data_IF_576134328701
#
_entry.id   IF_576134328701
#
_cell.length_a   1.000
_cell.length_b   1.000
_cell.length_c   1.000
_cell.angle_alpha   90.00
_cell.angle_beta   90.00
_cell.angle_gamma   90.00
#
_symmetry.space_group_name_H-M   'P 1'
#
loop_
_entity.id
_entity.type
_entity.pdbx_description
1 polymer ?
#
# COMPACT_ATOMS: atom_id res chain seq x y z
N UNK A 1 0.14 -23.16 -1.86
CA UNK A 1 -0.69 -22.53 -3.35
C UNK A 1 0.10 -23.08 -4.62
N UNK A 2 -0.52 -24.22 -4.91
CA UNK A 2 0.34 -24.76 -6.25
C UNK A 2 0.05 -23.94 -7.65
N UNK A 3 -0.81 -22.83 -7.26
CA UNK A 3 -0.92 -22.01 -8.74
C UNK A 3 -0.37 -20.24 -8.21
N UNK A 4 0.09 -20.09 -9.45
CA UNK A 4 0.37 -18.33 -9.29
C UNK A 4 -0.72 -17.47 -8.87
N UNK A 5 -0.14 -16.72 -7.44
CA UNK A 5 -1.12 -15.96 -7.55
C UNK A 5 -1.10 -14.43 -8.18
N UNK A 6 -2.43 -13.95 -8.28
CA UNK A 6 -2.74 -12.94 -8.97
C UNK A 6 -2.25 -11.46 -8.34
N UNK A 7 -1.42 -10.86 -8.92
CA UNK A 7 -0.44 -9.39 -7.88
C UNK A 7 -2.04 -8.45 -8.34
N UNK A 8 -2.03 -7.74 -7.13
CA UNK A 8 -2.93 -6.87 -7.37
C UNK A 8 -2.52 -5.56 -5.90
N UNK A 9 -2.92 -4.28 -6.17
CA UNK A 9 -3.33 -3.36 -5.42
C UNK A 9 -4.50 -3.16 -4.94
N UNK A 10 -4.95 -3.27 -3.87
CA UNK A 10 -6.09 -3.05 -3.12
C UNK A 10 -6.33 -1.55 -2.43
N UNK A 11 -7.21 -1.13 -3.02
CA UNK A 11 -7.43 0.25 -2.07
C UNK A 11 -8.44 -0.10 -0.87
N UNK A 12 -8.23 0.48 0.10
CA UNK A 12 -9.07 0.45 1.35
C UNK A 12 -9.81 1.20 1.67
N UNK A 13 -9.65 2.91 1.02
CA UNK A 13 -10.72 3.52 0.85
C UNK A 13 -12.36 3.33 1.22
N UNK A 14 -12.95 3.68 2.18
CA UNK A 14 -14.47 3.21 2.19
C UNK A 14 -14.54 1.88 2.64
N UNK A 15 -13.59 1.47 2.64
CA UNK A 15 -13.76 0.15 3.35
C UNK A 15 -13.63 -0.34 5.07
N UNK A 16 -14.20 -1.47 5.22
CA UNK A 16 -13.90 -2.24 6.62
C UNK A 16 -13.30 -3.39 6.79
N UNK A 17 -12.35 -3.16 7.78
CA UNK A 17 -11.40 -4.42 7.33
C UNK A 17 -11.70 -5.22 8.92
N UNK A 18 -11.38 -6.11 9.20
CA UNK A 18 -11.48 -7.04 10.53
C UNK A 18 -9.84 -7.92 10.27
N UNK A 19 -9.88 -7.85 11.86
CA UNK A 19 -8.56 -8.43 12.37
C UNK A 19 -9.16 -9.54 13.96
N UNK A 20 -8.97 -10.36 13.21
CA UNK A 20 -9.42 -11.25 14.38
C UNK A 20 -7.61 -12.03 15.09
N UNK A 21 -7.84 -11.79 16.52
CA UNK A 21 -6.79 -11.28 17.07
C UNK A 21 -6.01 -10.57 17.23
N UNK A 22 -5.16 -9.84 18.34
CA UNK A 22 -4.81 -9.04 18.76
C UNK A 22 -3.27 -8.66 19.25
N UNK A 23 -2.46 -10.41 19.13
CA UNK A 23 -1.53 -10.75 19.28
C UNK A 23 -0.62 -9.50 18.40
N UNK A 24 1.13 -10.57 18.15
CA UNK A 24 2.36 -9.27 18.12
C UNK A 24 1.92 -9.59 16.27
N UNK A 25 1.17 -10.43 15.64
CA UNK A 25 1.00 -10.67 14.62
C UNK A 25 -0.44 -9.76 13.81
N UNK A 26 -1.31 -9.78 14.58
CA UNK A 26 -2.62 -9.51 14.36
C UNK A 26 -1.87 -7.60 13.98
N UNK A 27 -1.50 -7.22 15.33
CA UNK A 27 -1.05 -5.95 15.59
C UNK A 27 -0.15 -5.24 14.29
N UNK A 28 0.43 -6.19 13.82
CA UNK A 28 1.07 -5.84 12.71
C UNK A 28 0.05 -5.64 11.55
N UNK A 29 -0.71 -6.45 11.47
CA UNK A 29 -1.73 -6.32 10.01
C UNK A 29 -2.55 -4.99 10.43
N UNK A 30 -2.80 -4.81 11.70
CA UNK A 30 -3.93 -3.55 11.89
C UNK A 30 -3.13 -2.23 11.73
N UNK A 31 -1.81 -2.39 11.43
CA UNK A 31 -0.40 -1.43 11.38
C UNK A 31 -0.73 -1.32 9.96
N UNK A 32 -0.61 -1.96 9.23
CA UNK A 32 -0.12 -2.07 7.76
C UNK A 32 -1.90 -1.44 7.07
N UNK A 33 -3.55 -2.17 7.88
CA UNK A 33 -4.49 -1.59 7.33
C UNK A 33 -4.21 -0.30 7.54
N UNK A 34 -4.23 0.22 8.76
CA UNK A 34 -3.73 1.72 8.70
C UNK A 34 -3.17 2.53 8.22
N UNK A 35 -2.24 1.96 7.74
CA UNK A 35 -1.07 2.60 6.67
C UNK A 35 -1.90 2.53 5.19
N UNK A 36 -3.01 1.85 4.71
CA UNK A 36 -4.10 2.30 3.83
C UNK A 36 -5.04 2.82 3.77
N UNK A 37 -5.13 3.97 5.17
CA UNK A 37 -6.42 4.44 5.28
C UNK A 37 -7.89 3.53 4.98
N UNK A 38 -8.28 2.67 5.69
CA UNK A 38 -9.16 2.37 5.70
C UNK A 38 -10.33 2.79 6.68
N UNK A 39 -11.97 2.62 6.25
CA UNK A 39 -12.97 3.01 6.64
C UNK A 39 -12.69 3.19 8.47
N UNK A 40 -12.54 1.64 8.30
CA UNK A 40 -12.47 1.17 9.50
C UNK A 40 -11.94 0.36 9.73
N UNK A 41 -10.88 -0.46 10.86
CA UNK A 41 -10.50 -1.66 11.03
C UNK A 41 -11.20 -2.28 12.87
N UNK A 42 -12.01 -3.24 12.22
CA UNK A 42 -12.50 -3.97 13.70
C UNK A 42 -11.63 -4.75 14.06
N UNK A 43 -11.18 -5.07 15.43
CA UNK A 43 -9.91 -5.38 15.76
C UNK A 43 -10.65 -6.83 17.11
N UNK A 44 -10.91 -7.54 16.95
CA UNK A 44 -11.64 -8.43 17.74
C UNK A 44 -10.09 -9.85 18.54
N UNK A 45 -10.06 -9.75 19.79
CA UNK A 45 -9.66 -10.37 20.81
C UNK A 45 -10.55 -10.76 21.95
N UNK A 46 -9.91 -11.74 22.80
CA UNK A 46 -10.91 -11.62 24.55
C UNK A 46 -10.52 -10.94 25.05
N UNK A 47 -9.21 -10.22 25.31
CA UNK A 47 -8.77 -9.63 26.14
C UNK A 47 -7.78 -8.33 25.58
N UNK A 48 -8.38 -7.15 26.16
CA UNK A 48 -7.71 -5.76 25.80
C UNK A 48 -5.97 -6.15 25.95
N UNK A 49 -5.37 -5.25 25.35
CA UNK A 49 -3.59 -5.33 25.58
C UNK A 49 -3.25 -4.52 26.62
N UNK A 50 -2.53 -4.99 27.38
CA UNK A 50 -1.92 -4.66 28.55
C UNK A 50 -0.40 -3.61 28.51
N UNK A 51 0.26 -3.55 27.05
CA UNK A 51 1.27 -3.04 26.83
C UNK A 51 1.14 -1.24 26.08
N UNK A 52 2.13 -0.97 25.91
CA UNK A 52 1.57 0.62 25.22
C UNK A 52 1.65 0.88 23.59
N UNK A 53 2.04 -0.45 23.24
CA UNK A 53 1.98 -0.36 21.70
C UNK A 53 0.61 -0.82 21.51
N UNK A 54 0.43 -1.81 21.78
CA UNK A 54 -1.10 -2.61 21.73
C UNK A 54 -2.12 -0.95 22.10
N UNK A 55 -2.25 -0.86 23.16
CA UNK A 55 -2.76 0.57 23.40
C UNK A 55 -2.75 1.97 22.03
N UNK A 56 -1.90 2.24 22.16
CA UNK A 56 -1.54 2.93 20.82
C UNK A 56 -2.04 2.83 19.81
N UNK A 57 -2.10 1.74 19.52
CA UNK A 57 -3.01 1.06 17.74
C UNK A 57 -4.33 1.68 18.19
N UNK A 58 -4.42 0.89 19.09
CA UNK A 58 -6.47 1.09 19.17
C UNK A 58 -6.54 2.38 19.87
N UNK A 59 -6.06 3.76 20.08
CA UNK A 59 -6.57 5.14 20.37
C UNK A 59 -6.33 5.34 18.91
N UNK A 60 -6.26 4.82 18.07
CA UNK A 60 -6.59 5.27 16.17
C UNK A 60 -7.89 5.49 15.96
N UNK A 61 -8.27 6.37 14.95
CA UNK A 61 -9.68 6.96 14.87
C UNK A 61 -10.23 5.71 14.24
N UNK A 62 -9.92 5.19 13.45
CA UNK A 62 -10.38 4.13 12.55
C UNK A 62 -10.22 2.61 13.17
N UNK A 63 -9.83 2.61 14.21
CA UNK A 63 -10.25 1.28 15.11
C UNK A 63 -11.18 1.36 15.98
N UNK A 64 -11.79 -0.14 16.03
CA UNK A 64 -12.67 -0.54 17.11
C UNK A 64 -12.37 -1.49 17.44
N UNK A 65 -12.25 -1.77 18.66
CA UNK A 65 -11.84 -3.08 19.60
C UNK A 65 -13.49 -3.77 20.26
N UNK A 66 -12.93 -5.13 20.06
CA UNK A 66 -14.24 -5.53 20.45
C UNK A 66 -13.75 -6.74 21.15
N UNK A 67 -13.97 -6.65 22.81
CA UNK A 67 -13.18 -7.85 23.99
C UNK A 67 -14.37 -8.86 23.59
N UNK A 68 -14.21 -9.56 22.59
CA UNK A 68 -14.71 -10.53 22.03
C UNK A 68 -14.49 -11.79 20.98
N UNK A 69 -14.84 -13.00 20.67
CA UNK A 69 -14.70 -13.52 19.31
C UNK A 69 -15.77 -13.17 18.14
N UNK A 70 -15.17 -12.94 17.29
CA UNK A 70 -15.93 -12.48 15.96
C UNK A 70 -17.03 -13.16 16.00
N UNK A 71 -18.14 -12.92 14.99
CA UNK A 71 -19.52 -13.05 14.87
C UNK A 71 -18.98 -13.52 13.11
N UNK A 72 -20.74 -14.11 12.55
CA UNK A 72 -20.35 -14.19 10.86
C UNK A 72 -20.91 -13.22 10.57
N UNK A 73 -22.00 -11.76 11.62
CA UNK A 73 -22.34 -11.13 11.32
C UNK A 73 -21.25 -9.43 11.01
N UNK A 74 -20.27 -9.99 11.96
CA UNK A 74 -19.09 -9.16 11.96
C UNK A 74 -18.68 -9.00 10.70
N UNK A 75 -18.55 -9.96 10.27
CA UNK A 75 -17.77 -10.37 8.59
C UNK A 75 -18.29 -9.81 7.75
N UNK A 76 -19.68 -9.61 7.70
CA UNK A 76 -20.59 -9.68 6.67
C UNK A 76 -20.27 -7.90 5.77
N UNK A 77 -20.23 -7.17 6.64
CA UNK A 77 -19.67 -5.46 6.11
C UNK A 77 -18.36 -5.51 5.66
N UNK A 78 -17.64 -6.40 5.95
CA UNK A 78 -15.54 -6.73 5.59
C UNK A 78 -15.75 -6.80 4.39
N UNK A 79 -14.79 -5.83 3.52
CA UNK A 79 -13.87 -6.00 2.50
C UNK A 79 -12.86 -7.08 2.90
N UNK A 80 -11.81 -6.86 4.06
CA UNK A 80 -11.10 -7.82 4.00
C UNK A 80 -10.56 -7.90 5.42
N UNK A 81 -10.35 -9.29 5.73
CA UNK A 81 -10.64 -10.61 6.82
C UNK A 81 -9.17 -11.09 7.16
N UNK A 82 -8.53 -10.93 8.65
CA UNK A 82 -7.34 -11.16 9.28
C UNK A 82 -7.76 -12.32 10.20
N UNK A 83 -7.62 -13.82 9.76
CA UNK A 83 -7.45 -14.60 10.78
C UNK A 83 -5.96 -15.05 11.41
N UNK A 84 -6.33 -13.84 12.77
CA UNK A 84 -4.53 -13.65 13.52
C UNK A 84 -4.49 -14.41 15.00
N UNK A 85 -5.66 -15.00 15.27
CA UNK A 85 -5.97 -15.92 16.84
C UNK A 85 -4.80 -16.60 16.99
N UNK A 86 -4.33 -16.90 18.61
CA UNK A 86 -3.87 -17.72 18.63
C UNK A 86 -4.49 -19.55 18.52
N UNK A 87 -5.82 -19.38 18.17
CA UNK A 87 -6.59 -21.03 17.91
C UNK A 87 -6.73 -21.29 16.93
N UNK A 88 -5.52 -22.23 16.28
CA UNK A 88 -5.99 -22.57 14.73
C UNK A 88 -7.58 -22.92 14.29
N UNK A 89 -8.34 -23.65 15.16
CA UNK A 89 -9.26 -24.09 15.22
C UNK A 89 -10.58 -22.69 14.63
N UNK A 90 -10.13 -21.53 16.19
CA UNK A 90 -11.20 -20.00 15.43
C UNK A 90 -10.71 -19.75 14.32
N UNK A 91 -9.10 -19.89 13.40
CA UNK A 91 -8.89 -19.30 12.53
C UNK A 91 -9.25 -19.81 10.93
N UNK A 92 -9.61 -21.43 11.46
CA UNK A 92 -9.77 -22.13 10.00
C UNK A 92 -11.74 -21.83 10.08
N UNK A 93 -12.60 -21.38 11.03
CA UNK A 93 -13.64 -21.49 11.60
C UNK A 93 -14.06 -19.89 10.61
N UNK A 94 -13.29 -18.81 11.15
CA UNK A 94 -13.22 -17.40 10.62
C UNK A 94 -13.11 -17.88 8.47
N UNK A 95 -11.68 -18.54 8.31
CA UNK A 95 -11.59 -19.09 7.02
C UNK A 95 -12.47 -19.64 6.16
N UNK A 96 -13.58 -20.46 6.88
CA UNK A 96 -14.44 -21.25 6.10
C UNK A 96 -15.58 -20.09 6.09
N UNK A 97 -15.93 -19.20 7.06
CA UNK A 97 -17.00 -18.46 7.10
C UNK A 97 -16.94 -17.29 5.89
N UNK A 98 -15.59 -16.50 5.69
CA UNK A 98 -15.20 -16.15 4.60
C UNK A 98 -15.05 -16.82 3.23
N UNK A 99 -15.39 -17.75 3.13
CA UNK A 99 -15.32 -18.15 1.91
C UNK A 99 -16.85 -18.48 1.63
N UNK A 100 -17.44 -18.78 2.66
CA UNK A 100 -18.78 -18.78 1.81
C UNK A 100 -19.70 -17.43 1.48
N UNK A 101 -18.88 -16.32 2.40
CA UNK A 101 -19.28 -15.28 2.15
C UNK A 101 -18.68 -14.20 1.09
N UNK A 102 -17.61 -14.91 0.52
CA UNK A 102 -16.96 -14.09 -0.33
C UNK A 102 -15.88 -13.49 -0.48
N UNK A 103 -15.93 -13.60 0.84
CA UNK A 103 -14.56 -12.38 1.38
C UNK A 103 -13.35 -12.64 0.98
N UNK A 104 -12.34 -11.34 1.11
CA UNK A 104 -11.08 -11.98 0.82
C UNK A 104 -10.46 -12.13 2.72
N UNK A 105 -9.85 -13.26 2.86
CA UNK A 105 -9.44 -13.38 4.25
C UNK A 105 -7.79 -13.61 4.10
N UNK A 106 -7.11 -13.88 4.88
CA UNK A 106 -5.60 -14.45 5.03
C UNK A 106 -6.06 -14.87 6.61
N UNK A 107 -5.61 -15.96 6.00
CA UNK A 107 -5.12 -17.17 7.86
C UNK A 107 -3.87 -17.15 7.84
N UNK A 108 -3.45 -16.68 8.96
CA UNK A 108 -1.97 -16.38 9.20
C UNK A 108 -1.23 -17.71 9.64
N UNK A 109 -1.70 -18.71 9.48
CA UNK A 109 -1.07 -20.18 10.24
C UNK A 109 -1.44 -21.60 9.45
N UNK A 110 -2.29 -20.96 8.31
CA UNK A 110 -2.74 -21.70 7.24
C UNK A 110 -3.09 -20.80 5.81
N UNK A 111 -2.37 -20.67 5.19
CA UNK A 111 -2.16 -19.64 3.76
C UNK A 111 -2.81 -20.19 3.15
N UNK A 112 -3.30 -21.47 3.20
CA UNK A 112 -3.95 -22.49 1.61
C UNK A 112 -5.32 -22.48 2.31
N UNK A 113 -6.01 -22.18 3.35
CA UNK A 113 -7.21 -22.09 4.00
C UNK A 113 -7.71 -20.43 3.46
N UNK A 114 -6.84 -19.39 3.20
CA UNK A 114 -6.83 -18.02 3.01
C UNK A 114 -7.33 -17.63 1.57
N UNK A 115 -7.78 -17.20 1.26
CA UNK A 115 -7.79 -16.49 -0.52
C UNK A 115 -6.65 -15.31 -0.85
N UNK A 116 -6.15 -14.54 -0.12
CA UNK A 116 -4.94 -14.04 -0.71
C UNK A 116 -3.56 -14.09 0.59
N UNK A 117 -2.31 -13.90 0.04
CA UNK A 117 -1.41 -13.89 0.79
C UNK A 117 -1.00 -12.09 0.77
N UNK A 118 -0.10 -11.61 2.21
CA UNK A 118 0.14 -10.25 2.49
C UNK A 118 1.75 -10.62 1.96
N UNK A 119 2.09 -9.72 0.64
CA UNK A 119 3.54 -9.43 0.62
C UNK A 119 4.65 -8.98 1.33
N UNK A 120 5.96 -8.92 0.79
CA UNK A 120 6.84 -8.32 1.45
C UNK A 120 6.70 -6.79 0.90
N UNK A 121 6.05 -5.81 1.16
CA UNK A 121 5.77 -4.51 0.73
C UNK A 121 7.45 -3.60 0.69
N UNK A 122 7.64 -2.62 -0.28
CA UNK A 122 8.60 -1.27 0.14
C UNK A 122 7.57 -0.19 -0.51
N UNK A 123 7.82 1.16 0.62
CA UNK A 123 6.89 1.84 0.40
C UNK A 123 7.63 3.24 -0.13
N UNK A 124 7.54 3.84 -0.62
CA UNK A 124 7.66 5.58 -0.09
C UNK A 124 6.38 6.60 -0.22
N UNK A 125 6.36 7.69 -0.39
CA UNK A 125 5.26 8.56 -0.26
C UNK A 125 3.91 7.96 -1.33
N UNK A 126 4.83 7.72 -2.96
CA UNK A 126 3.88 7.46 -3.71
C UNK A 126 4.20 5.97 -4.55
N UNK A 127 4.87 5.25 -4.42
CA UNK A 127 5.64 4.18 -4.89
C UNK A 127 5.11 3.34 -3.86
N UNK A 128 4.99 2.34 -4.33
CA UNK A 128 4.96 0.98 -3.12
C UNK A 128 5.29 0.18 -4.95
N UNK A 129 5.97 -1.01 -4.02
CA UNK A 129 6.49 -2.37 -4.70
C UNK A 129 6.25 -3.35 -3.80
N UNK A 130 5.43 -4.73 -4.66
CA UNK A 130 5.34 -5.61 -3.48
C UNK A 130 5.78 -6.96 -4.51
N UNK A 131 6.37 -8.10 -3.44
CA UNK A 131 7.39 -9.27 -4.00
C UNK A 131 6.71 -10.29 -2.81
N UNK A 132 6.36 -11.60 -3.77
CA UNK A 132 5.99 -12.21 -2.99
C UNK A 132 7.41 -13.74 -3.74
N UNK A 133 7.77 -14.51 -2.62
CA UNK A 133 8.53 -15.84 -2.82
C UNK A 133 7.22 -17.07 -3.38
N UNK A 134 6.25 -16.61 -3.13
CA UNK A 134 5.34 -17.68 -2.92
C UNK A 134 5.34 -18.98 -1.74
N UNK A 135 6.15 -17.74 -0.78
CA UNK A 135 5.77 -19.23 0.48
C UNK A 135 7.44 -19.99 0.59
N UNK A 136 8.36 -19.63 -0.68
CA UNK A 136 9.82 -20.43 -0.19
C UNK A 136 10.94 -19.76 0.35
N UNK A 137 10.55 -18.22 0.59
CA UNK A 137 11.20 -18.19 2.09
C UNK A 137 10.93 -16.72 2.32
N UNK A 138 10.60 -16.67 3.14
CA UNK A 138 10.11 -15.01 4.54
C UNK A 138 11.58 -14.39 4.63
N UNK A 139 12.86 -15.12 4.49
CA UNK A 139 14.28 -14.01 4.69
C UNK A 139 14.38 -13.92 3.42
N UNK A 140 14.57 -14.75 2.45
CA UNK A 140 14.68 -13.97 1.40
C UNK A 140 13.69 -12.75 0.94
N UNK A 141 12.42 -12.72 0.72
CA UNK A 141 11.58 -11.90 0.80
C UNK A 141 11.65 -10.30 2.01
N UNK A 142 11.90 -10.95 3.02
CA UNK A 142 12.78 -9.46 4.02
C UNK A 142 14.11 -8.71 3.17
N UNK A 143 14.83 -9.41 2.84
CA UNK A 143 16.51 -9.27 2.33
C UNK A 143 15.57 -8.39 1.05
N UNK A 144 15.02 -9.04 0.20
CA UNK A 144 14.81 -8.24 -1.14
C UNK A 144 14.02 -7.08 -1.03
N UNK A 145 12.49 -7.00 -0.01
CA UNK A 145 12.65 -5.89 0.25
C UNK A 145 13.13 -4.41 0.83
N UNK A 146 14.28 -4.52 1.15
CA UNK A 146 14.92 -4.14 1.95
C UNK A 146 15.78 -3.56 0.19
N UNK A 147 16.40 -4.57 -0.67
CA UNK A 147 16.62 -3.93 -1.76
C UNK A 147 15.71 -3.01 -2.47
N UNK A 148 14.25 -3.72 -2.94
CA UNK A 148 13.37 -2.56 -3.54
C UNK A 148 13.12 -1.16 -2.48
N UNK A 149 13.05 -1.17 -1.13
CA UNK A 149 13.49 0.19 -0.47
C UNK A 149 14.42 0.79 -1.06
N UNK A 150 15.94 0.68 -0.87
CA UNK A 150 17.22 1.58 -1.78
C UNK A 150 16.88 1.58 -3.09
N UNK A 151 15.84 0.49 -4.01
CA UNK A 151 15.98 0.98 -5.40
C UNK A 151 14.70 1.94 -5.43
N UNK A 152 13.61 1.95 -4.72
CA UNK A 152 12.35 2.81 -4.91
C UNK A 152 12.74 4.54 -4.36
N UNK A 153 13.82 4.98 -2.86
CA UNK A 153 14.04 5.63 -2.53
C UNK A 153 14.76 6.63 -3.61
N UNK A 154 15.75 6.94 -4.32
CA UNK A 154 16.13 8.23 -5.41
C UNK A 154 14.85 7.95 -6.54
N UNK A 155 13.74 7.46 -6.46
CA UNK A 155 13.11 7.51 -7.65
C UNK A 155 11.56 8.25 -6.84
N UNK A 156 11.45 8.47 -5.84
CA UNK A 156 10.33 8.86 -4.94
C UNK A 156 10.09 10.18 -5.43
N UNK A 157 11.27 11.20 -5.67
CA UNK A 157 11.19 12.67 -6.26
C UNK A 157 11.01 12.36 -7.93
N UNK A 158 10.80 11.84 -8.56
CA UNK A 158 10.85 11.51 -9.88
C UNK A 158 9.05 11.57 -9.92
N UNK A 159 8.93 9.81 -8.98
CA UNK A 159 7.20 9.91 -8.88
C UNK A 159 6.57 10.78 -8.23
N UNK A 160 7.39 12.08 -7.69
CA UNK A 160 6.52 13.41 -6.67
C UNK A 160 6.29 13.99 -7.78
N UNK A 161 7.11 14.53 -8.81
CA UNK A 161 7.32 15.51 -9.83
C UNK A 161 6.40 15.01 -10.75
N UNK A 162 6.15 13.79 -11.27
CA UNK A 162 5.18 13.39 -12.35
C UNK A 162 3.45 13.29 -11.91
N UNK A 163 3.47 13.01 -10.20
CA UNK A 163 2.49 13.38 -9.87
C UNK A 163 1.82 15.06 -9.66
N UNK A 164 2.37 15.63 -9.54
CA UNK A 164 1.94 16.93 -9.39
C UNK A 164 1.89 18.26 -10.91
N UNK A 165 3.04 17.04 -11.98
CA UNK A 165 2.62 17.63 -13.31
C UNK A 165 1.41 17.31 -14.01
N UNK A 166 0.95 16.08 -13.52
CA UNK A 166 -0.07 15.06 -13.91
C UNK A 166 -1.28 16.20 -14.58
N UNK A 167 -1.83 16.74 -13.20
CA UNK A 167 -3.15 17.48 -13.32
C UNK A 167 -3.11 18.58 -13.79
N UNK A 168 -1.81 19.18 -14.22
CA UNK A 168 -1.66 21.15 -14.93
C UNK A 168 -1.50 20.44 -16.19
N UNK A 169 -0.98 19.31 -17.27
CA UNK A 169 -0.84 18.90 -18.16
C UNK A 169 -2.34 18.74 -18.52
N UNK A 170 -3.03 17.61 -18.10
CA UNK A 170 -4.27 17.52 -18.15
C UNK A 170 -5.05 18.60 -18.35
N UNK A 171 -5.20 19.86 -17.43
CA UNK A 171 -5.55 20.89 -17.57
C UNK A 171 -6.03 21.72 -18.37
N UNK A 172 -4.92 21.60 -19.64
CA UNK A 172 -4.78 22.01 -20.90
C UNK A 172 -5.76 21.91 -21.93
N UNK A 173 -5.96 20.89 -21.41
CA UNK A 173 -7.14 20.51 -22.44
C UNK A 173 -7.11 19.87 -23.70
N UNK A 174 -5.22 19.41 -23.90
CA UNK A 174 -4.79 18.58 -24.76
C UNK A 174 -5.21 17.28 -25.29
N UNK A 175 -4.67 16.80 -26.41
CA UNK A 175 -5.36 15.54 -26.80
C UNK A 175 -4.42 13.78 -25.69
N UNK A 176 -5.24 13.08 -26.14
CA UNK A 176 -4.79 11.78 -24.79
C UNK A 176 -3.25 11.62 -25.45
N UNK A 177 -3.51 11.77 -27.01
CA UNK A 177 -2.01 11.51 -27.59
C UNK A 177 -0.60 12.30 -27.11
N UNK A 178 -1.04 13.66 -27.24
CA UNK A 178 -0.14 15.05 -26.76
C UNK A 178 0.57 14.78 -25.47
N UNK A 179 -0.50 14.33 -24.58
CA UNK A 179 -0.58 14.38 -22.87
C UNK A 179 0.48 12.98 -22.58
N UNK A 180 0.08 11.84 -23.27
CA UNK A 180 0.76 10.46 -23.35
C UNK A 180 2.32 10.96 -23.73
N UNK A 181 2.29 11.67 -25.04
CA UNK A 181 4.22 11.99 -25.84
C UNK A 181 4.79 12.48 -24.62
N UNK A 182 4.49 13.35 -23.85
CA UNK A 182 4.72 14.74 -22.96
C UNK A 182 5.11 13.73 -21.93
N UNK A 183 4.43 12.93 -21.46
CA UNK A 183 4.71 12.08 -19.98
C UNK A 183 6.08 10.95 -20.36
N UNK A 184 5.94 10.35 -21.76
CA UNK A 184 6.53 9.51 -21.95
C UNK A 184 7.75 9.79 -22.42
N UNK A 185 7.91 11.39 -23.16
CA UNK A 185 9.34 12.05 -22.92
C UNK A 185 10.29 12.01 -22.15
N UNK A 186 9.23 12.44 -20.89
CA UNK A 186 10.15 12.72 -19.40
C UNK A 186 10.50 11.79 -18.65
N UNK A 187 9.34 10.23 -19.03
CA UNK A 187 10.25 9.56 -18.52
C UNK A 187 11.48 8.38 -18.83
N UNK A 188 11.34 9.41 -20.07
CA UNK A 188 12.48 8.40 -21.07
C UNK A 188 13.75 9.33 -21.29
N UNK A 189 13.93 10.07 -20.27
CA UNK A 189 14.85 11.30 -20.16
C UNK A 189 15.41 11.07 -19.64
N UNK A 190 17.03 12.25 -18.75
CA UNK A 190 17.70 12.15 -17.70
C UNK A 190 16.90 13.17 -16.57
N UNK A 191 16.14 13.08 -16.35
CA UNK A 191 15.12 14.05 -15.88
C UNK A 191 15.69 13.24 -14.32
N UNK A 192 15.10 11.86 -14.12
CA UNK A 192 15.52 11.53 -12.60
C UNK A 192 16.86 11.46 -12.56
N UNK A 193 18.20 11.09 -13.37
CA UNK A 193 19.11 11.39 -12.92
C UNK A 193 19.52 12.87 -12.33
N UNK A 194 18.89 13.89 -13.06
CA UNK A 194 19.25 15.25 -12.91
C UNK A 194 18.24 15.35 -11.07
N UNK A 195 17.37 14.75 -10.89
CA UNK A 195 16.83 14.94 -9.71
C UNK A 195 17.37 14.40 -8.66
N UNK A 196 18.25 12.92 -9.03
CA UNK A 196 19.10 12.04 -7.90
C UNK A 196 20.11 12.61 -7.58
N UNK A 197 20.88 13.55 -8.59
CA UNK A 197 22.16 14.33 -8.41
C UNK A 197 21.72 15.93 -7.91
N UNK A 198 20.48 15.90 -7.75
CA UNK A 198 20.20 17.29 -7.09
C UNK A 198 20.51 18.31 -7.70
N UNK A 199 20.62 18.13 -9.57
CA UNK A 199 21.15 19.00 -10.98
C UNK A 199 19.87 19.81 -11.14
N UNK A 200 19.48 20.60 -10.31
CA UNK A 200 18.16 21.67 -10.53
C UNK A 200 17.76 22.58 -12.09
N UNK A 201 19.13 22.63 -12.34
CA UNK A 201 19.51 23.40 -13.90
C UNK A 201 19.17 22.85 -14.96
N UNK A 202 19.39 20.98 -14.66
CA UNK A 202 19.41 20.11 -15.84
C UNK A 202 17.82 19.95 -16.10
N UNK A 203 17.16 19.51 -14.57
CA UNK A 203 15.59 19.25 -14.73
C UNK A 203 14.95 20.23 -15.19
N UNK A 204 15.33 22.06 -15.19
CA UNK A 204 14.68 22.58 -15.33
C UNK A 204 14.74 22.50 -16.86
N UNK A 205 15.66 23.01 -17.42
CA UNK A 205 16.10 22.65 -18.97
C UNK A 205 15.62 21.50 -20.19
N UNK A 206 15.46 20.63 -19.46
CA UNK A 206 14.53 18.50 -19.37
C UNK A 206 12.84 19.61 -19.42
N UNK A 207 12.42 19.72 -18.77
CA UNK A 207 10.94 20.33 -18.26
C UNK A 207 10.43 21.51 -19.51
N UNK A 208 11.49 22.79 -19.43
CA UNK A 208 11.03 23.73 -20.09
C UNK A 208 11.33 23.13 -22.05
N UNK A 209 11.88 22.19 -22.48
CA UNK A 209 12.22 21.42 -23.23
C UNK A 209 10.59 20.42 -23.86
N UNK A 210 10.39 20.38 -22.58
CA UNK A 210 9.41 19.02 -23.07
C UNK A 210 7.83 19.57 -22.80
N UNK A 211 7.78 20.53 -22.00
CA UNK A 211 6.58 21.31 -21.38
C UNK A 211 6.15 21.95 -22.48
N UNK A 212 5.02 22.53 -22.76
CA UNK A 212 4.03 23.25 -23.47
C UNK A 212 4.07 25.01 -22.71
N UNK A 213 4.41 25.93 -23.63
CA UNK A 213 5.09 27.06 -22.76
C UNK A 213 4.16 27.15 -21.47
N UNK A 214 2.89 27.17 -21.55
CA UNK A 214 1.94 27.63 -20.99
C UNK A 214 2.08 27.17 -19.36
N UNK A 215 3.25 26.16 -19.14
CA UNK A 215 3.57 25.50 -17.81
C UNK A 215 4.86 25.90 -17.45
N UNK A 216 5.76 26.52 -18.14
CA UNK A 216 6.73 27.12 -17.87
C UNK A 216 6.88 27.76 -16.79
N UNK A 217 6.13 28.88 -16.48
CA UNK A 217 6.07 29.81 -14.81
C UNK A 217 5.61 29.00 -13.62
N UNK A 218 5.47 27.71 -13.93
CA UNK A 218 4.98 26.29 -13.06
C UNK A 218 6.45 25.60 -12.80
N UNK A 219 7.66 25.76 -13.46
CA UNK A 219 8.26 24.61 -13.22
C UNK A 219 9.43 24.88 -12.08
N UNK A 220 9.27 26.31 -11.32
CA UNK A 220 9.71 26.38 -10.19
C UNK A 220 9.03 25.76 -8.91
N UNK A 221 8.28 25.99 -8.78
CA UNK A 221 7.49 25.42 -8.10
C UNK A 221 7.08 23.87 -7.76
N UNK A 222 7.24 23.66 -9.05
CA UNK A 222 7.21 22.15 -9.41
C UNK A 222 8.64 21.45 -8.45
N UNK A 223 9.75 22.41 -8.73
CA UNK A 223 11.22 21.97 -8.33
C UNK A 223 11.13 21.63 -7.17
N UNK A 224 10.77 23.08 -6.52
CA UNK A 224 11.02 23.11 -5.43
C UNK A 224 9.75 22.59 -4.22
N UNK A 225 8.68 22.24 -4.74
CA UNK A 225 7.86 20.99 -4.20
C UNK A 225 8.78 19.54 -4.10
N UNK A 226 10.03 18.98 -4.97
CA UNK A 226 10.15 17.68 -4.73
C UNK A 226 11.93 17.68 -4.70
N UNK A 227 12.29 19.23 -3.93
CA UNK A 227 13.88 19.22 -3.54
C UNK A 227 14.56 18.71 -2.25
#
# INVERSE_FOLDING_TARGET
MDAPAYPLFLSLRDSICLVAGFGSVGRRKVAGLLACAPAAVHVFDLREPDDDEGRALLRHDAVRFHARACTEDDLRPCRLVFAATGSRAENARIAALCARLGLLCNCVDAPEEGTFIVPAVARTERLAAALSTGGASPALARRWRGELEAWLAPRARMSRLMGELRPLVLALGMDTGQNTAIFRTLAASSLQDCLERGDLAGCRALLEQTLPPALHDRITELLDAVA
#
